data_IF_591424717842
#
_entry.id   IF_591424717842
#
_cell.length_a   1.000
_cell.length_b   1.000
_cell.length_c   1.000
_cell.angle_alpha   90.00
_cell.angle_beta   90.00
_cell.angle_gamma   90.00
#
_symmetry.space_group_name_H-M   'P 1'
#
loop_
_entity.id
_entity.type
_entity.pdbx_description
1 polymer ?
#
# COMPACT_ATOMS: atom_id res chain seq x y z
N UNK A 1 49.35 23.08 -45.39
CA UNK A 1 48.57 21.43 -45.21
C UNK A 1 49.40 20.60 -44.35
N UNK A 2 48.76 20.01 -43.50
CA UNK A 2 47.87 19.80 -43.22
C UNK A 2 47.40 19.32 -41.45
N UNK A 3 46.82 20.05 -40.76
CA UNK A 3 46.89 19.67 -39.38
C UNK A 3 46.23 18.16 -38.98
N UNK A 4 47.23 17.86 -38.04
CA UNK A 4 46.90 16.83 -37.14
C UNK A 4 45.27 16.78 -36.43
N UNK A 5 44.58 16.17 -36.72
CA UNK A 5 42.63 16.01 -36.23
C UNK A 5 43.42 15.09 -35.20
N UNK A 6 43.39 15.61 -34.11
CA UNK A 6 43.11 15.41 -32.76
C UNK A 6 41.87 14.89 -32.85
N UNK A 7 41.12 13.51 -31.95
CA UNK A 7 39.89 13.28 -31.64
C UNK A 7 39.34 12.15 -32.78
N UNK A 8 39.00 10.78 -32.26
CA UNK A 8 37.92 10.82 -31.30
C UNK A 8 38.06 9.60 -31.06
N UNK A 9 39.22 9.26 -30.15
CA UNK A 9 39.50 8.10 -29.29
C UNK A 9 38.58 8.11 -27.84
N UNK A 10 38.31 9.25 -27.65
CA UNK A 10 37.61 9.42 -26.15
C UNK A 10 35.81 9.15 -26.18
N UNK A 11 35.09 9.35 -27.16
CA UNK A 11 33.86 8.97 -27.74
C UNK A 11 33.72 7.70 -27.39
N UNK A 12 34.76 6.60 -27.54
CA UNK A 12 34.29 4.85 -27.60
C UNK A 12 34.66 4.41 -26.05
N UNK A 13 34.60 5.20 -24.78
CA UNK A 13 34.03 4.62 -23.79
C UNK A 13 32.91 5.00 -22.77
N UNK A 14 32.41 5.67 -23.67
CA UNK A 14 30.67 6.54 -22.92
C UNK A 14 29.75 5.64 -23.25
N UNK A 15 29.77 4.73 -23.95
CA UNK A 15 29.06 3.89 -24.38
C UNK A 15 28.53 2.52 -23.59
N UNK A 16 29.56 2.33 -22.85
CA UNK A 16 30.26 1.12 -22.13
C UNK A 16 29.14 1.24 -20.55
N UNK A 17 28.96 2.29 -20.08
CA UNK A 17 28.01 2.29 -19.01
C UNK A 17 26.64 2.35 -18.67
N UNK A 18 25.99 2.09 -20.11
CA UNK A 18 24.21 2.02 -19.92
C UNK A 18 23.85 0.48 -20.31
N UNK A 19 24.70 -0.56 -20.20
CA UNK A 19 23.99 -1.54 -20.33
C UNK A 19 23.80 -3.04 -19.06
N UNK A 20 23.57 -2.09 -17.95
CA UNK A 20 23.81 -2.81 -16.79
C UNK A 20 22.19 -2.18 -15.87
N UNK A 21 21.46 -2.32 -16.84
CA UNK A 21 19.60 -2.04 -16.06
C UNK A 21 18.54 -2.92 -16.54
N UNK A 22 19.07 -4.72 -16.80
CA UNK A 22 18.74 -5.33 -17.44
C UNK A 22 18.69 -6.73 -16.26
N UNK A 23 18.25 -5.85 -14.91
CA UNK A 23 17.68 -6.66 -13.58
C UNK A 23 16.37 -6.73 -13.86
N UNK A 24 15.77 -7.54 -14.81
CA UNK A 24 14.36 -8.09 -14.62
C UNK A 24 13.91 -8.40 -13.25
N UNK A 25 13.04 -7.70 -12.43
CA UNK A 25 13.17 -8.19 -11.20
C UNK A 25 12.24 -9.62 -10.96
N UNK A 26 12.46 -10.54 -10.46
CA UNK A 26 11.92 -11.64 -10.34
C UNK A 26 10.25 -10.92 -9.46
N UNK A 27 9.27 -10.41 -10.48
CA UNK A 27 7.91 -10.55 -9.99
C UNK A 27 7.36 -11.91 -9.47
N UNK A 28 7.84 -12.13 -8.36
CA UNK A 28 7.54 -13.29 -8.13
C UNK A 28 5.53 -13.39 -7.83
N UNK A 29 5.46 -14.22 -9.56
CA UNK A 29 4.08 -14.10 -10.10
C UNK A 29 3.14 -13.93 -8.84
N UNK A 30 2.82 -12.37 -8.77
CA UNK A 30 1.69 -12.14 -7.83
C UNK A 30 0.75 -13.20 -8.30
N UNK A 31 -0.30 -13.29 -7.59
CA UNK A 31 -1.44 -14.20 -7.44
C UNK A 31 -2.53 -12.91 -8.46
N UNK A 32 -2.34 -11.91 -8.26
CA UNK A 32 -2.92 -10.46 -9.06
C UNK A 32 -2.56 -10.81 -10.30
N UNK A 33 -1.59 -11.53 -10.94
CA UNK A 33 -1.75 -10.94 -12.50
C UNK A 33 -1.90 -11.36 -13.56
N UNK A 34 -3.30 -11.68 -13.16
CA UNK A 34 -4.30 -11.55 -14.49
C UNK A 34 -4.88 -10.67 -14.86
N UNK A 35 -5.26 -10.36 -15.67
CA UNK A 35 -5.30 -8.59 -16.23
C UNK A 35 -7.31 -8.57 -16.19
N UNK A 36 -7.80 -9.76 -15.54
CA UNK A 36 -8.97 -9.39 -14.66
C UNK A 36 -8.80 -8.89 -13.18
N UNK A 37 -7.91 -9.56 -12.66
CA UNK A 37 -7.97 -9.25 -10.81
C UNK A 37 -7.61 -7.69 -11.26
N UNK A 38 -6.01 -7.87 -12.00
CA UNK A 38 -5.97 -6.13 -11.43
C UNK A 38 -6.67 -5.27 -11.80
N UNK A 39 -7.50 -5.69 -12.42
CA UNK A 39 -8.73 -4.43 -12.90
C UNK A 39 -9.51 -4.09 -11.86
N UNK A 40 -9.98 -5.37 -11.18
CA UNK A 40 -10.85 -5.33 -10.23
C UNK A 40 -10.39 -4.59 -8.61
N UNK A 41 -8.62 -5.38 -8.73
CA UNK A 41 -8.58 -4.01 -7.61
C UNK A 41 -8.28 -2.42 -8.10
N UNK A 42 -8.03 -2.33 -8.83
CA UNK A 42 -7.91 -1.09 -9.43
C UNK A 42 -9.24 -0.29 -9.44
N UNK A 43 -10.10 -0.97 -9.58
CA UNK A 43 -11.79 -0.59 -9.48
C UNK A 43 -12.11 -0.45 -8.25
N UNK A 44 -11.68 -1.38 -7.30
CA UNK A 44 -12.22 -0.97 -5.81
C UNK A 44 -11.38 -0.22 -5.20
N UNK A 45 -10.29 -0.21 -5.08
CA UNK A 45 -8.89 1.02 -4.91
C UNK A 45 -9.93 2.23 -5.12
N UNK A 46 -10.08 2.67 -6.63
CA UNK A 46 -10.37 3.61 -7.02
C UNK A 46 -11.74 4.48 -6.12
N UNK A 47 -12.83 3.27 -6.03
CA UNK A 47 -14.02 3.61 -5.68
C UNK A 47 -13.80 3.90 -4.34
N UNK A 48 -13.29 2.93 -3.32
CA UNK A 48 -13.27 3.20 -1.82
C UNK A 48 -12.69 4.81 -1.66
N UNK A 49 -11.46 5.31 -2.22
CA UNK A 49 -10.78 6.34 -2.40
C UNK A 49 -11.55 7.38 -2.76
N UNK A 50 -12.55 7.79 -3.74
CA UNK A 50 -13.39 8.95 -3.99
C UNK A 50 -14.32 9.08 -2.66
N UNK A 51 -14.67 8.00 -2.11
CA UNK A 51 -15.90 8.36 -0.83
C UNK A 51 -14.92 9.00 0.52
N UNK A 52 -13.45 8.21 0.50
CA UNK A 52 -12.43 8.54 1.65
C UNK A 52 -12.41 9.62 1.68
N UNK A 53 -11.79 10.58 0.33
CA UNK A 53 -11.51 11.62 0.41
C UNK A 53 -13.13 12.55 0.76
N UNK A 54 -13.98 12.34 0.65
CA UNK A 54 -15.37 13.18 1.28
C UNK A 54 -15.45 12.55 2.40
N UNK A 55 -14.64 12.20 3.17
CA UNK A 55 -15.13 11.66 4.84
C UNK A 55 -15.67 10.85 4.86
N UNK A 56 -17.05 10.18 3.13
CA UNK A 56 -18.01 9.66 3.29
C UNK A 56 -17.34 7.85 4.18
N UNK A 57 -17.32 7.95 5.01
CA UNK A 57 -16.37 6.14 5.27
C UNK A 57 -17.55 5.06 5.39
N UNK A 58 -18.92 5.42 5.49
CA UNK A 58 -19.79 4.37 5.48
C UNK A 58 -19.96 3.58 3.93
N UNK A 59 -19.72 4.86 2.81
CA UNK A 59 -19.85 4.23 1.75
C UNK A 59 -18.31 3.71 1.06
N UNK A 60 -17.25 4.64 1.99
CA UNK A 60 -16.17 3.87 1.30
C UNK A 60 -15.83 2.32 1.39
N UNK A 61 -16.35 2.39 3.00
CA UNK A 61 -15.86 0.70 3.62
C UNK A 61 -16.33 -0.28 2.75
N UNK A 62 -17.38 -0.17 2.17
CA UNK A 62 -17.88 -1.85 1.32
C UNK A 62 -16.71 -1.99 0.15
N UNK A 63 -16.52 -1.13 -0.22
CA UNK A 63 -15.56 -1.03 -1.48
C UNK A 63 -13.90 -1.25 -1.02
N UNK A 64 -13.47 -0.21 0.19
CA UNK A 64 -12.14 -0.59 0.51
C UNK A 64 -12.21 -2.36 0.65
N UNK A 65 -13.22 -2.53 1.91
CA UNK A 65 -13.16 -4.49 2.06
C UNK A 65 -12.71 -5.16 1.28
N UNK A 66 -13.18 -5.01 -0.08
CA UNK A 66 -13.05 -5.58 -1.07
C UNK A 66 -11.39 -5.74 -1.43
N UNK A 67 -11.26 -4.10 -1.92
CA UNK A 67 -9.78 -4.15 -2.27
C UNK A 67 -8.30 -4.75 -0.98
N UNK A 68 -9.44 -4.84 0.58
CA UNK A 68 -8.41 -4.97 1.48
C UNK A 68 -8.35 -6.80 1.52
N UNK A 69 -9.82 -7.79 1.29
CA UNK A 69 -9.86 -8.97 1.25
C UNK A 69 -9.01 -9.57 -0.06
N UNK A 70 -9.22 -9.03 -1.25
CA UNK A 70 -9.32 -9.63 -2.34
C UNK A 70 -7.59 -9.33 -3.10
N UNK A 71 -7.14 -7.77 -2.85
CA UNK A 71 -6.32 -7.46 -3.36
C UNK A 71 -4.83 -6.83 -2.39
N UNK A 72 -4.53 -7.56 -1.08
CA UNK A 72 -4.07 -6.87 -0.08
C UNK A 72 -2.48 -6.51 -0.46
N UNK A 73 -1.80 -7.21 -1.72
CA UNK A 73 -0.54 -6.18 -2.09
C UNK A 73 -0.37 -5.21 -2.82
N UNK A 74 -1.68 -4.44 -3.13
CA UNK A 74 -2.27 -3.46 -4.28
C UNK A 74 -1.59 -2.25 -3.90
N UNK A 75 -1.71 -1.51 -2.60
CA UNK A 75 -1.46 -0.41 -2.00
C UNK A 75 -1.59 -0.29 -0.56
N UNK A 76 -0.42 -0.18 0.31
CA UNK A 76 0.30 0.41 1.34
C UNK A 76 -0.99 1.68 1.83
N UNK A 77 -0.97 2.64 0.99
CA UNK A 77 -2.31 4.03 1.21
C UNK A 77 -3.39 2.80 2.17
N UNK A 78 -4.25 1.88 1.12
CA UNK A 78 -5.07 1.47 1.86
C UNK A 78 -5.06 1.28 3.11
N UNK A 79 -4.35 0.72 3.80
CA UNK A 79 -4.18 0.15 5.36
C UNK A 79 -3.95 1.45 5.98
N UNK A 80 -3.33 2.90 5.50
CA UNK A 80 -3.17 3.97 6.09
C UNK A 80 -5.17 4.21 6.52
N UNK A 81 -5.27 4.19 5.20
CA UNK A 81 -7.07 4.63 5.31
C UNK A 81 -7.97 4.03 6.26
N UNK A 82 -7.32 2.51 6.13
CA UNK A 82 -8.34 1.50 6.79
C UNK A 82 -8.13 2.19 8.28
N UNK A 83 -6.86 2.34 8.37
CA UNK A 83 -7.01 2.65 10.23
C UNK A 83 -6.97 3.96 10.71
N UNK A 84 -7.58 4.71 9.15
CA UNK A 84 -8.25 6.31 9.38
C UNK A 84 -10.01 6.05 10.03
N UNK A 85 -10.24 5.24 8.75
CA UNK A 85 -11.63 4.68 9.13
C UNK A 85 -12.58 3.93 10.04
N UNK A 86 -11.52 3.24 10.98
CA UNK A 86 -11.59 2.43 11.71
C UNK A 86 -11.39 3.31 13.26
N UNK A 87 -11.08 3.62 13.04
CA UNK A 87 -10.78 4.84 14.19
C UNK A 87 -11.96 5.56 14.34
N UNK A 88 -12.20 6.44 13.02
CA UNK A 88 -13.70 7.07 13.23
C UNK A 88 -14.86 6.06 13.82
N UNK A 89 -14.71 4.78 13.29
CA UNK A 89 -15.97 3.76 13.33
C UNK A 89 -15.70 3.98 15.04
N UNK A 90 -14.60 3.24 15.57
CA UNK A 90 -14.33 3.11 16.86
C UNK A 90 -14.94 4.58 17.91
N UNK A 91 -14.46 5.40 17.26
CA UNK A 91 -15.44 6.99 17.98
C UNK A 91 -16.22 7.11 18.11
N UNK A 92 -17.21 6.37 16.90
CA UNK A 92 -18.54 6.65 16.88
C UNK A 92 -19.72 5.48 17.02
N UNK A 93 -19.03 4.45 17.82
CA UNK A 93 -19.79 3.20 18.40
C UNK A 93 -19.74 3.50 19.97
N UNK A 94 -21.06 3.00 20.37
CA UNK A 94 -21.11 2.56 21.77
C UNK A 94 -20.21 1.68 22.24
N UNK A 95 -20.36 1.64 23.74
CA UNK A 95 -18.98 0.56 24.44
C UNK A 95 -19.86 -0.59 24.46
N UNK A 96 -18.86 -1.82 24.56
CA UNK A 96 -19.66 -3.38 23.83
C UNK A 96 -19.14 -4.30 22.61
N UNK A 97 -19.46 -4.91 22.28
CA UNK A 97 -19.16 -6.14 21.52
C UNK A 97 -18.87 -5.47 20.50
N UNK A 98 -19.88 -4.28 19.42
CA UNK A 98 -19.81 -3.69 18.52
C UNK A 98 -17.97 -2.84 18.68
N UNK A 99 -17.74 -1.91 19.15
CA UNK A 99 -16.42 -1.17 19.73
C UNK A 99 -15.89 -2.67 19.43
N UNK A 100 -15.65 -3.80 20.22
CA UNK A 100 -14.62 -4.15 20.27
C UNK A 100 -14.21 -5.29 19.02
N UNK A 101 -15.21 -5.46 18.50
CA UNK A 101 -15.20 -5.98 16.76
C UNK A 101 -14.58 -4.93 16.15
N UNK A 102 -14.25 -3.51 15.95
CA UNK A 102 -14.25 -2.34 15.32
C UNK A 102 -12.49 -2.50 15.93
N UNK A 103 -12.11 -2.08 16.75
CA UNK A 103 -10.83 -2.74 16.98
C UNK A 103 -10.28 -3.46 17.10
N UNK A 104 -10.40 -5.15 17.26
CA UNK A 104 -10.07 -6.50 16.58
C UNK A 104 -9.59 -6.08 14.92
N UNK A 105 -10.43 -5.33 14.14
CA UNK A 105 -10.55 -5.04 13.02
C UNK A 105 -9.39 -4.46 12.94
N UNK A 106 -9.31 -2.83 13.11
CA UNK A 106 -8.27 -2.11 13.18
C UNK A 106 -6.94 -3.09 13.88
N UNK A 107 -6.34 -3.74 14.57
CA UNK A 107 -5.47 -4.71 15.23
C UNK A 107 -5.22 -5.31 13.82
N UNK A 108 -6.04 -5.68 12.92
CA UNK A 108 -5.96 -6.73 11.77
C UNK A 108 -5.31 -5.80 10.77
N UNK A 109 -5.51 -4.46 10.52
CA UNK A 109 -5.35 -3.62 9.74
C UNK A 109 -3.85 -3.73 9.63
N UNK A 110 -3.15 -3.46 10.80
CA UNK A 110 -1.79 -3.35 11.30
C UNK A 110 -1.16 -4.40 10.79
N UNK A 111 -2.03 -5.56 11.10
CA UNK A 111 -1.14 -7.07 10.83
C UNK A 111 -0.89 -7.24 9.34
N UNK A 112 -1.95 -6.71 8.69
CA UNK A 112 -2.34 -7.37 7.31
C UNK A 112 -0.98 -6.35 6.65
N UNK A 113 -1.06 -4.65 6.70
CA UNK A 113 0.15 -3.48 6.34
C UNK A 113 1.82 -4.30 6.73
N UNK A 114 2.00 -4.76 7.66
CA UNK A 114 2.76 -5.43 8.24
C UNK A 114 3.47 -6.85 7.15
N UNK A 115 2.22 -7.31 6.85
CA UNK A 115 2.41 -8.68 6.54
C UNK A 115 2.78 -7.86 5.16
N UNK A 116 2.36 -7.73 4.46
CA UNK A 116 2.83 -7.29 2.85
C UNK A 116 3.33 -6.17 2.45
N UNK A 117 3.99 -5.01 3.59
CA UNK A 117 4.72 -3.79 3.26
C UNK A 117 5.65 -3.78 4.18
N UNK A 118 5.81 -4.73 5.13
CA UNK A 118 6.91 -4.62 6.50
C UNK A 118 7.00 -3.57 6.99
N UNK A 119 7.89 -3.38 8.01
CA UNK A 119 7.84 -1.88 8.67
C UNK A 119 7.15 -2.00 9.95
N UNK A 120 7.55 -3.14 10.40
CA UNK A 120 7.04 -3.97 12.12
C UNK A 120 7.59 -3.08 12.98
N UNK A 121 8.96 -2.44 13.43
CA UNK A 121 9.22 -1.83 14.03
C UNK A 121 8.74 -0.25 14.38
N UNK A 122 7.90 0.58 13.41
CA UNK A 122 7.18 1.77 12.96
C UNK A 122 5.71 1.12 13.46
N UNK A 123 5.37 -0.07 12.69
CA UNK A 123 3.89 -0.24 12.98
C UNK A 123 3.35 -1.04 13.80
N UNK A 124 4.08 -1.43 14.51
CA UNK A 124 3.66 -2.56 15.92
C UNK A 124 3.78 -1.03 17.13
N UNK A 125 4.88 0.27 17.20
CA UNK A 125 4.76 1.15 17.81
C UNK A 125 3.08 1.67 17.25
N UNK A 126 2.56 1.88 16.54
CA UNK A 126 1.57 2.49 16.56
C UNK A 126 0.47 1.28 16.80
N UNK A 127 0.38 0.09 16.27
CA UNK A 127 -0.40 -0.49 16.70
C UNK A 127 -0.74 -0.84 18.33
N UNK A 128 0.82 -0.72 19.02
CA UNK A 128 0.44 -0.36 20.55
C UNK A 128 0.03 0.20 21.47
N UNK A 129 0.43 1.51 20.56
CA UNK A 129 -0.40 2.90 21.28
C UNK A 129 -1.97 3.14 20.61
N UNK A 130 -2.50 2.36 19.12
CA UNK A 130 -4.21 2.02 19.13
C UNK A 130 -4.47 1.14 20.32
N UNK A 131 -4.01 0.32 21.04
CA UNK A 131 -4.69 -0.69 21.48
C UNK A 131 -4.69 0.11 23.31
N UNK A 132 -3.51 0.48 23.61
CA UNK A 132 -3.35 1.51 24.75
C UNK A 132 -4.81 2.21 24.95
N UNK A 133 -5.08 3.47 23.49
CA UNK A 133 -5.79 4.11 23.46
C UNK A 133 -7.58 3.48 24.06
N UNK A 134 -7.71 2.64 23.23
CA UNK A 134 -8.73 1.87 23.22
C UNK A 134 -9.30 0.64 24.38
N UNK A 135 -8.36 0.23 24.90
CA UNK A 135 -8.27 -1.08 25.82
C UNK A 135 -7.16 -0.44 27.19
N UNK A 136 -6.83 0.30 27.36
CA UNK A 136 -6.07 1.04 28.42
C UNK A 136 -6.58 1.49 29.55
#
# INVERSE_FOLDING_TARGET
MKRKTLKPLILSALIFLFVVTAVSQDRNGSKYDTGEDSIQCGMHLSAYRTFFTLDLYDYAHPTWLMAFNECPASSEMMYLDGVTMYRSFIDKAPEGPVREGRIDTLMLIYDRRMQYFGGEGNILGRKGRALLTYRG
#
